data_IF_574706659086
#
_entry.id   IF_574706659086
#
_cell.length_a   1.000
_cell.length_b   1.000
_cell.length_c   1.000
_cell.angle_alpha   90.00
_cell.angle_beta   90.00
_cell.angle_gamma   90.00
#
_symmetry.space_group_name_H-M   'P 1'
#
loop_
_entity.id
_entity.type
_entity.pdbx_description
1 polymer ?
#
# COMPACT_ATOMS: atom_id res chain seq x y z
N UNK A 1 21.68 29.54 3.27
CA UNK A 1 20.37 29.57 3.73
C UNK A 1 19.36 29.53 2.94
N UNK A 2 18.88 29.53 1.97
CA UNK A 2 17.62 29.70 1.26
C UNK A 2 16.61 28.92 1.60
N UNK A 3 15.58 30.07 2.06
CA UNK A 3 14.18 29.50 2.74
C UNK A 3 13.27 29.44 1.29
N UNK A 4 12.72 28.60 1.14
CA UNK A 4 11.92 28.39 -0.04
C UNK A 4 10.34 28.75 0.88
N UNK A 5 9.67 30.03 0.04
CA UNK A 5 8.32 30.19 0.47
C UNK A 5 7.45 29.20 0.02
N UNK A 6 6.56 28.41 0.41
CA UNK A 6 5.57 27.35 0.22
C UNK A 6 3.92 28.26 0.30
N UNK A 7 3.49 28.77 -0.49
CA UNK A 7 2.41 30.04 -0.17
C UNK A 7 1.01 28.46 0.12
N UNK A 8 0.65 29.29 1.20
CA UNK A 8 -0.74 28.29 1.99
C UNK A 8 -1.61 28.37 0.80
N UNK A 9 -2.13 27.68 0.54
CA UNK A 9 -3.01 27.59 -0.49
C UNK A 9 -2.93 25.91 -1.38
N UNK A 10 -1.89 25.10 -1.08
CA UNK A 10 -2.04 23.67 -1.43
C UNK A 10 -2.35 22.46 -0.71
N UNK A 11 -3.95 22.65 -0.71
CA UNK A 11 -5.06 21.75 0.34
C UNK A 11 -3.80 20.00 0.09
N UNK A 12 -3.39 19.56 1.36
CA UNK A 12 -2.80 18.67 1.79
C UNK A 12 -3.70 17.69 1.53
N UNK A 13 -4.84 17.53 0.68
CA UNK A 13 -5.63 16.26 0.82
C UNK A 13 -5.22 15.52 -0.52
N UNK A 14 -4.06 15.72 -1.23
CA UNK A 14 -3.63 15.01 -1.91
C UNK A 14 -3.29 13.26 -1.08
N UNK A 15 -4.65 12.34 -0.80
CA UNK A 15 -4.47 11.49 -0.99
C UNK A 15 -3.07 10.55 -1.36
N UNK A 16 -2.34 10.56 -0.30
CA UNK A 16 -0.38 9.86 -0.62
C UNK A 16 -0.98 8.17 -1.66
N UNK A 17 -1.32 8.38 -2.91
CA UNK A 17 -1.81 6.77 -3.26
C UNK A 17 -0.28 6.17 -3.49
N UNK A 18 -0.52 4.57 -3.22
CA UNK A 18 0.57 3.95 -3.44
C UNK A 18 1.04 4.11 -4.54
N UNK A 19 2.64 3.76 -4.59
CA UNK A 19 3.25 3.76 -5.69
C UNK A 19 2.76 2.17 -6.44
N UNK A 20 3.25 1.25 -5.19
CA UNK A 20 3.41 -0.35 -5.54
C UNK A 20 2.27 -0.97 -4.59
N UNK A 21 1.15 -1.86 -4.92
CA UNK A 21 0.29 -3.09 -4.13
C UNK A 21 0.78 -4.06 -4.09
N UNK A 22 0.63 -4.44 -2.86
CA UNK A 22 1.37 -5.75 -2.94
C UNK A 22 0.12 -6.92 -2.12
N UNK A 23 -0.03 -7.87 -2.87
CA UNK A 23 -1.18 -8.81 -2.16
C UNK A 23 -0.58 -9.73 -2.09
N UNK A 24 -1.08 -10.09 -0.70
CA UNK A 24 -1.08 -11.67 0.23
C UNK A 24 -1.66 -12.25 -0.03
N UNK A 25 -1.37 -13.53 -0.73
CA UNK A 25 -2.21 -15.02 -1.12
C UNK A 25 -1.54 -15.97 0.13
N UNK A 26 -2.34 -15.86 1.36
CA UNK A 26 -2.55 -16.98 2.21
C UNK A 26 -3.41 -18.15 2.01
N UNK A 27 -3.61 -19.25 2.92
CA UNK A 27 -4.37 -20.04 3.09
C UNK A 27 -5.94 -19.40 3.89
N UNK A 28 -5.35 -18.51 4.60
CA UNK A 28 -6.42 -18.11 5.55
C UNK A 28 -6.51 -16.36 5.57
N UNK A 29 -7.45 -15.93 6.28
CA UNK A 29 -7.14 -14.24 6.38
C UNK A 29 -5.93 -14.01 7.40
N UNK A 30 -5.53 -12.95 7.31
CA UNK A 30 -4.09 -12.48 8.04
C UNK A 30 -5.12 -11.76 9.29
N UNK A 31 -4.80 -11.98 10.56
CA UNK A 31 -5.16 -11.18 11.49
C UNK A 31 -4.89 -9.66 11.95
N UNK A 32 -5.41 -9.14 12.03
CA UNK A 32 -5.93 -7.76 11.91
C UNK A 32 -4.28 -7.15 13.07
N UNK A 33 -3.95 -7.99 13.47
CA UNK A 33 -2.30 -6.84 14.48
C UNK A 33 -1.36 -7.60 13.47
N UNK A 34 -1.41 -8.82 13.10
CA UNK A 34 -0.44 -8.99 11.56
C UNK A 34 -0.62 -7.77 10.64
N UNK A 35 -1.86 -7.05 9.91
CA UNK A 35 -1.75 -6.58 8.85
C UNK A 35 -1.05 -4.99 9.11
N UNK A 36 -1.21 -4.70 10.40
CA UNK A 36 -1.08 -3.32 11.11
C UNK A 36 0.47 -3.42 10.85
N UNK A 37 0.98 -4.37 11.87
CA UNK A 37 2.58 -4.29 11.95
C UNK A 37 3.11 -4.43 10.29
N UNK A 38 2.45 -5.58 9.82
CA UNK A 38 3.15 -5.04 8.18
C UNK A 38 3.18 -3.62 7.35
N UNK A 39 2.36 -2.87 7.73
CA UNK A 39 2.06 -1.66 7.11
C UNK A 39 3.11 -0.70 7.91
N UNK A 40 3.34 -0.69 9.34
CA UNK A 40 3.38 0.00 10.06
C UNK A 40 5.15 -0.26 9.59
N UNK A 41 6.05 -1.83 9.35
CA UNK A 41 6.99 -1.93 9.12
C UNK A 41 7.37 -1.64 7.61
N UNK A 42 6.41 -1.46 6.75
CA UNK A 42 7.09 -0.93 4.84
C UNK A 42 6.86 0.64 5.33
N UNK A 43 6.08 1.17 6.13
CA UNK A 43 6.20 2.85 6.35
C UNK A 43 7.31 3.40 6.85
N UNK A 44 7.61 2.17 7.97
CA UNK A 44 9.59 2.82 8.33
C UNK A 44 10.33 2.25 7.89
N UNK A 45 10.52 1.33 6.52
CA UNK A 45 11.17 1.05 5.75
C UNK A 45 12.35 2.11 5.21
N UNK A 46 13.46 1.19 4.35
CA UNK A 46 14.64 2.77 3.42
C UNK A 46 13.98 2.69 2.31
N UNK A 47 12.62 1.75 1.93
CA UNK A 47 11.95 2.07 0.79
C UNK A 47 11.77 3.51 -0.05
N UNK A 48 12.24 3.81 -0.74
CA UNK A 48 11.79 5.14 -1.44
C UNK A 48 10.65 5.73 -2.17
N UNK A 49 9.32 4.65 -1.63
CA UNK A 49 8.14 4.55 -2.67
C UNK A 49 7.43 3.57 -1.25
N UNK A 50 6.26 4.16 -1.33
CA UNK A 50 4.96 3.53 -0.69
C UNK A 50 4.58 2.10 -1.27
N UNK A 51 4.09 1.59 0.01
CA UNK A 51 3.40 0.38 -0.74
C UNK A 51 1.95 0.12 0.37
N UNK A 52 1.13 -0.25 -0.27
CA UNK A 52 0.43 -0.79 -0.16
C UNK A 52 0.10 -1.89 0.27
N UNK A 53 -0.41 -2.32 1.63
CA UNK A 53 -0.55 -4.36 1.64
C UNK A 53 -2.19 -4.52 1.99
N UNK A 54 -2.04 -5.77 0.66
CA UNK A 54 -3.75 -6.03 1.06
C UNK A 54 -3.32 -7.57 1.35
N UNK A 55 -4.69 -8.12 1.75
CA UNK A 55 -4.80 -9.44 2.08
C UNK A 55 -6.25 -10.00 1.28
N UNK A 56 -5.40 -10.65 0.39
CA UNK A 56 -6.44 -11.59 -0.89
C UNK A 56 -7.56 -12.29 -0.30
N UNK A 57 -7.84 -12.56 0.40
CA UNK A 57 -9.22 -13.21 1.39
C UNK A 57 -9.99 -11.87 1.58
N UNK A 58 -9.53 -10.42 2.13
CA UNK A 58 -10.27 -9.62 1.99
C UNK A 58 -10.40 -8.61 0.67
N UNK A 59 -10.04 -9.27 -0.47
CA UNK A 59 -10.64 -8.50 -1.58
C UNK A 59 -12.22 -8.98 -2.19
N UNK A 60 -12.68 -7.94 -2.50
CA UNK A 60 -14.22 -8.51 -3.37
C UNK A 60 -13.40 -9.22 -4.88
N UNK A 61 -14.76 -10.34 -4.78
CA UNK A 61 -13.73 -11.56 -5.80
C UNK A 61 -13.99 -11.10 -7.40
N UNK A 62 -14.83 -9.81 -7.26
CA UNK A 62 -14.64 -9.52 -9.24
C UNK A 62 -13.24 -8.71 -9.02
N UNK A 63 -12.75 -8.10 -8.24
CA UNK A 63 -11.18 -7.12 -8.21
C UNK A 63 -10.39 -8.43 -8.31
N UNK A 64 -10.48 -9.77 -7.62
CA UNK A 64 -9.76 -10.56 -7.83
C UNK A 64 -9.28 -10.57 -8.98
N UNK A 65 -10.38 -11.08 -9.82
CA UNK A 65 -10.35 -11.75 -11.11
C UNK A 65 -9.72 -10.35 -12.25
N UNK A 66 -9.16 -9.08 -11.50
CA UNK A 66 -9.04 -8.11 -12.59
C UNK A 66 -7.21 -8.02 -12.18
N UNK A 67 -7.03 -8.45 -10.41
CA UNK A 67 -5.75 -8.41 -10.51
C UNK A 67 -5.06 -9.97 -11.08
N UNK A 68 -5.97 -10.90 -11.44
CA UNK A 68 -5.06 -12.22 -11.92
C UNK A 68 -4.95 -11.92 -13.70
N UNK A 69 -5.30 -10.50 -14.43
CA UNK A 69 -5.22 -10.84 -15.28
C UNK A 69 -3.93 -10.02 -15.74
N UNK A 70 -3.42 -9.20 -14.82
CA UNK A 70 -1.89 -8.81 -14.55
C UNK A 70 -1.33 -8.61 -13.10
N UNK A 71 -0.37 -9.47 -13.26
CA UNK A 71 0.18 -9.45 -11.67
C UNK A 71 1.87 -10.08 -11.95
N UNK A 72 2.44 -9.75 -11.14
CA UNK A 72 3.86 -10.50 -10.37
C UNK A 72 4.23 -10.92 -9.40
N UNK A 73 4.63 -12.25 -9.36
CA UNK A 73 5.05 -13.35 -8.19
C UNK A 73 6.29 -12.53 -7.97
N UNK A 74 6.70 -12.18 -6.87
CA UNK A 74 7.68 -11.74 -6.00
C UNK A 74 7.69 -13.15 -4.76
N UNK A 75 8.89 -13.66 -4.48
CA UNK A 75 9.39 -14.56 -3.86
C UNK A 75 10.13 -13.91 -2.81
#
# INVERSE_FOLDING_TARGET
>A
MSHKYVPDGVDDTLKSYSDLDWVIRGKEKIPLETMIDLKDAFSESDLVFRVDILDWHRIPPEFCKVIERNYAVIQ
#
